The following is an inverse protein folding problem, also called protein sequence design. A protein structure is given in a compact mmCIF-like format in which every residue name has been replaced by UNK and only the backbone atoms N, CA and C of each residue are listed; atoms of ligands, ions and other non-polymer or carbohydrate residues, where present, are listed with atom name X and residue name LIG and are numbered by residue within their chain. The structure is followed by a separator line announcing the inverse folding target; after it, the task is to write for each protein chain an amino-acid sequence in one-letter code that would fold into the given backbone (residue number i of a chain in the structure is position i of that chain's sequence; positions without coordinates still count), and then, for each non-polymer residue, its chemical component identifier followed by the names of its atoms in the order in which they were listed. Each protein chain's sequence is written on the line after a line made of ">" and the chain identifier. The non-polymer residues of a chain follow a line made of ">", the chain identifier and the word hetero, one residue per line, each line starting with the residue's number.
data_IF_689418904792
#
_entry.id   IF_689418904792
#
_cell.length_a   1.000
_cell.length_b   1.000
_cell.length_c   1.000
_cell.angle_alpha   90.00
_cell.angle_beta   90.00
_cell.angle_gamma   90.00
#
_symmetry.space_group_name_H-M   'P 1'
#
loop_
_entity.id
_entity.type
_entity.pdbx_description
1 polymer ?
#
# COMPACT_ATOMS: atom_id res chain seq x y z
N UNK A 1 0.04 95.92 -37.91
CA UNK A 1 1.63 96.99 -37.62
C UNK A 1 2.89 96.77 -38.94
N UNK A 2 2.54 97.17 -39.71
CA UNK A 2 3.66 98.07 -40.37
C UNK A 2 4.81 98.12 -40.53
N UNK A 3 5.03 97.53 -41.53
CA UNK A 3 5.37 98.55 -43.11
C UNK A 3 6.46 99.69 -42.30
N UNK A 4 7.65 99.48 -43.08
CA UNK A 4 7.74 100.19 -43.99
C UNK A 4 9.18 99.83 -45.20
N UNK A 5 8.77 99.95 -46.76
CA UNK A 5 9.79 99.68 -47.42
C UNK A 5 10.01 101.41 -48.01
N UNK A 6 10.22 101.86 -49.01
CA UNK A 6 10.58 101.13 -50.52
C UNK A 6 11.98 101.94 -50.87
N UNK A 7 11.84 101.80 -52.60
CA UNK A 7 12.86 101.12 -53.51
C UNK A 7 13.53 101.73 -54.50
N UNK A 8 13.89 100.57 -55.72
CA UNK A 8 14.23 101.06 -56.99
C UNK A 8 14.68 101.95 -57.44
N UNK A 9 14.91 102.05 -58.89
CA UNK A 9 15.47 101.30 -59.82
C UNK A 9 15.06 101.97 -61.32
N UNK A 10 16.18 101.92 -62.21
CA UNK A 10 15.68 101.70 -63.56
C UNK A 10 16.90 101.86 -64.53
N UNK A 11 16.18 100.94 -65.46
CA UNK A 11 17.35 100.45 -66.87
C UNK A 11 16.32 101.62 -67.78
N UNK A 12 17.23 101.59 -68.77
CA UNK A 12 16.78 101.31 -70.61
C UNK A 12 16.60 103.32 -71.37
N UNK A 13 16.54 103.41 -72.42
CA UNK A 13 16.92 102.46 -73.28
C UNK A 13 17.05 103.44 -74.78
N UNK A 14 18.00 103.20 -75.38
CA UNK A 14 18.18 103.78 -77.17
C UNK A 14 16.64 105.15 -77.52
N UNK A 15 17.77 106.15 -78.23
CA UNK A 15 17.27 106.11 -79.75
C UNK A 15 17.91 107.25 -80.19
N UNK A 16 19.12 107.59 -81.35
CA UNK A 16 18.35 107.16 -82.49
C UNK A 16 17.66 108.31 -83.31
N UNK A 17 18.38 108.66 -84.50
CA UNK A 17 18.04 109.43 -85.85
C UNK A 17 18.38 110.80 -85.67
N UNK A 18 18.71 111.62 -86.42
CA UNK A 18 19.11 111.26 -87.86
C UNK A 18 19.65 112.86 -88.41
N UNK A 19 20.65 112.74 -89.23
CA UNK A 19 20.77 113.58 -90.34
C UNK A 19 21.88 112.88 -91.43
N UNK A 20 21.72 112.84 -92.66
CA UNK A 20 22.50 112.34 -93.85
C UNK A 20 22.82 113.64 -94.84
N UNK A 21 23.26 113.03 -95.98
CA UNK A 21 24.16 113.57 -96.58
C UNK A 21 24.64 114.24 -97.72
N UNK A 22 25.57 114.34 -98.52
CA UNK A 22 25.66 114.54 -100.30
C UNK A 22 27.07 114.87 -101.03
N UNK A 23 27.56 113.99 -100.97
CA UNK A 23 27.83 113.31 -102.69
C UNK A 23 28.08 114.37 -103.73
N UNK A 24 28.86 114.73 -104.52
CA UNK A 24 28.93 115.08 -105.48
C UNK A 24 30.73 114.61 -106.49
N UNK A 25 30.54 113.71 -107.22
CA UNK A 25 31.94 113.77 -108.19
C UNK A 25 31.05 113.89 -109.74
N UNK A 26 31.56 114.40 -110.34
CA UNK A 26 31.90 114.25 -111.56
C UNK A 26 32.84 114.55 -112.24
N UNK A 27 33.74 113.33 -113.08
CA UNK A 27 34.40 113.24 -113.49
C UNK A 27 33.83 113.91 -115.80
N UNK A 28 34.63 114.33 -116.05
CA UNK A 28 34.69 113.49 -117.63
C UNK A 28 35.99 114.27 -117.80
N UNK A 29 37.08 114.32 -118.80
CA UNK A 29 37.26 112.86 -119.59
C UNK A 29 38.52 113.01 -120.55
N UNK A 30 39.74 112.02 -120.66
CA UNK A 30 41.01 112.65 -121.62
C UNK A 30 41.91 111.68 -121.15
N UNK A 31 41.83 110.29 -121.84
CA UNK A 31 43.04 109.28 -122.32
C UNK A 31 44.27 109.03 -121.31
N UNK A 32 44.25 107.81 -120.75
CA UNK A 32 45.37 106.66 -120.36
C UNK A 32 46.44 106.64 -121.62
N UNK A 33 47.62 106.60 -120.15
CA UNK A 33 48.87 105.64 -121.08
C UNK A 33 49.34 104.91 -119.48
N UNK A 34 50.47 103.73 -120.15
CA UNK A 34 50.60 103.13 -118.85
C UNK A 34 51.25 103.04 -118.10
N UNK A 35 52.03 104.52 -117.95
CA UNK A 35 53.24 104.49 -116.75
C UNK A 35 52.32 104.97 -115.90
N UNK A 36 51.06 105.49 -116.07
CA UNK A 36 49.77 105.86 -115.16
C UNK A 36 49.51 104.46 -113.96
N UNK A 37 49.60 103.14 -114.83
CA UNK A 37 48.88 102.28 -113.98
C UNK A 37 49.86 101.38 -113.31
N UNK A 38 51.54 101.68 -113.16
CA UNK A 38 52.51 101.19 -112.53
C UNK A 38 52.65 102.19 -111.34
N UNK A 39 52.71 103.62 -110.86
CA UNK A 39 52.73 104.60 -110.27
C UNK A 39 50.91 104.55 -109.18
N UNK A 40 49.92 104.18 -109.84
CA UNK A 40 48.69 103.71 -109.05
C UNK A 40 48.60 102.66 -108.42
N UNK A 41 49.19 101.76 -108.34
CA UNK A 41 50.04 100.26 -108.12
C UNK A 41 50.76 100.91 -107.02
N UNK A 42 52.00 101.57 -107.11
CA UNK A 42 53.25 101.67 -106.09
C UNK A 42 52.47 102.69 -105.37
N UNK A 43 51.70 103.83 -105.52
CA UNK A 43 50.69 104.32 -104.52
C UNK A 43 49.66 103.55 -103.75
N UNK A 44 49.39 102.62 -104.42
CA UNK A 44 48.05 101.82 -103.21
C UNK A 44 49.18 100.96 -102.44
N UNK A 45 50.27 100.48 -102.83
CA UNK A 45 50.86 99.82 -102.19
C UNK A 45 51.41 100.28 -100.46
N UNK A 46 52.19 102.09 -101.41
CA UNK A 46 52.75 102.75 -100.54
C UNK A 46 51.47 103.54 -99.71
N UNK A 47 50.48 103.33 -99.72
CA UNK A 47 48.84 103.93 -98.92
C UNK A 47 48.93 102.37 -97.97
N UNK A 48 48.81 101.19 -98.30
CA UNK A 48 48.43 100.06 -97.63
C UNK A 48 49.50 100.07 -96.85
N UNK A 49 50.75 100.12 -96.83
CA UNK A 49 52.01 100.34 -95.66
C UNK A 49 52.12 100.88 -95.12
N UNK A 50 51.68 102.32 -95.00
CA UNK A 50 51.55 103.34 -94.27
C UNK A 50 49.98 103.39 -93.36
N UNK A 51 48.84 103.17 -93.89
CA UNK A 51 47.29 102.46 -93.02
C UNK A 51 47.76 101.22 -92.18
N UNK A 52 48.50 100.31 -92.85
CA UNK A 52 48.80 99.18 -91.54
C UNK A 52 50.08 99.48 -90.45
N UNK A 53 51.08 100.21 -91.13
CA UNK A 53 51.96 100.52 -89.96
C UNK A 53 51.65 101.63 -88.99
N UNK A 54 50.82 102.65 -89.03
CA UNK A 54 49.17 103.74 -88.57
C UNK A 54 48.86 102.55 -87.41
N UNK A 55 47.93 101.96 -88.04
CA UNK A 55 46.78 101.24 -87.13
C UNK A 55 48.17 100.05 -86.11
N UNK A 56 49.01 99.41 -86.54
CA UNK A 56 49.67 98.54 -85.79
C UNK A 56 50.33 99.57 -84.89
N UNK A 57 50.77 100.86 -84.66
CA UNK A 57 51.12 101.74 -83.49
C UNK A 57 50.24 102.09 -82.91
N UNK A 58 48.96 102.48 -83.46
CA UNK A 58 47.81 103.23 -82.62
C UNK A 58 47.02 101.79 -81.59
N UNK A 59 47.28 100.38 -82.14
CA UNK A 59 46.64 99.60 -81.46
C UNK A 59 47.99 99.01 -80.10
N UNK A 60 49.11 98.87 -80.72
CA UNK A 60 50.14 99.01 -79.76
C UNK A 60 50.16 100.19 -78.25
N UNK A 61 49.88 101.01 -79.01
CA UNK A 61 49.89 102.10 -77.55
C UNK A 61 48.79 102.29 -77.35
N UNK A 62 47.15 101.84 -77.97
CA UNK A 62 46.47 101.88 -77.32
C UNK A 62 46.34 100.44 -76.18
N UNK A 63 46.77 99.41 -76.24
CA UNK A 63 46.63 98.28 -75.29
C UNK A 63 47.77 98.73 -74.00
N UNK A 64 48.83 99.46 -74.40
CA UNK A 64 49.55 99.58 -73.27
C UNK A 64 49.41 100.94 -72.31
N UNK A 65 48.26 101.70 -72.68
CA UNK A 65 47.81 102.31 -71.85
C UNK A 65 46.81 102.03 -71.31
N UNK A 66 45.82 101.06 -71.66
CA UNK A 66 45.21 100.53 -71.05
C UNK A 66 45.48 99.67 -70.26
N UNK A 67 46.71 99.17 -70.15
CA UNK A 67 47.46 97.70 -69.00
C UNK A 67 48.05 98.86 -68.26
N UNK A 68 48.50 99.87 -68.28
CA UNK A 68 49.12 100.61 -67.41
C UNK A 68 47.79 101.57 -66.57
N UNK A 69 46.97 101.36 -67.05
CA UNK A 69 45.67 102.33 -66.18
C UNK A 69 45.04 101.55 -65.35
N UNK A 70 44.97 99.77 -65.24
CA UNK A 70 44.57 98.64 -64.64
C UNK A 70 45.56 98.63 -63.93
N UNK A 71 47.32 98.84 -63.89
CA UNK A 71 48.18 98.68 -63.23
C UNK A 71 47.68 99.45 -62.07
N UNK A 72 47.66 100.56 -62.36
CA UNK A 72 47.78 101.70 -61.06
C UNK A 72 46.36 101.41 -60.24
N UNK A 73 44.92 101.56 -61.29
CA UNK A 73 44.40 100.98 -60.07
C UNK A 73 44.66 100.24 -59.56
N UNK A 74 45.03 99.15 -59.69
CA UNK A 74 45.29 97.77 -58.60
C UNK A 74 46.57 98.18 -57.65
N UNK A 75 46.78 99.18 -57.25
CA UNK A 75 48.16 99.60 -56.77
C UNK A 75 47.31 100.39 -55.86
N UNK A 76 46.56 101.29 -55.95
CA UNK A 76 45.74 102.45 -55.41
C UNK A 76 45.12 101.19 -54.56
N UNK A 77 44.03 100.31 -55.09
CA UNK A 77 43.02 99.45 -54.72
C UNK A 77 43.67 98.62 -53.38
N UNK A 78 45.70 98.08 -53.78
CA UNK A 78 45.92 97.78 -52.81
C UNK A 78 46.37 98.38 -51.77
N UNK A 79 46.67 99.88 -52.18
CA UNK A 79 47.44 100.53 -50.80
C UNK A 79 45.87 100.82 -49.68
N UNK A 80 45.18 101.27 -50.25
CA UNK A 80 43.84 101.15 -49.86
C UNK A 80 43.40 100.04 -48.71
N UNK A 81 43.22 98.76 -49.37
CA UNK A 81 43.18 97.37 -48.52
C UNK A 81 44.33 97.03 -47.52
N UNK A 82 45.24 97.51 -47.70
CA UNK A 82 46.74 97.41 -46.89
C UNK A 82 46.08 98.78 -45.61
N UNK A 83 46.05 99.71 -45.68
CA UNK A 83 45.78 100.64 -44.78
C UNK A 83 44.51 100.78 -44.26
N UNK A 84 43.39 99.56 -44.99
CA UNK A 84 42.72 99.42 -43.98
C UNK A 84 42.48 97.82 -43.09
N UNK A 85 43.27 97.20 -43.82
CA UNK A 85 43.72 95.69 -42.48
C UNK A 85 44.55 96.20 -41.24
N UNK A 86 45.45 97.66 -41.29
CA UNK A 86 46.06 98.14 -40.42
C UNK A 86 45.27 98.62 -39.44
N UNK A 87 44.22 99.53 -39.87
CA UNK A 87 43.58 100.09 -39.34
C UNK A 87 42.49 99.38 -38.04
N UNK A 88 42.23 98.17 -39.22
CA UNK A 88 41.30 97.28 -38.68
C UNK A 88 41.59 96.58 -37.31
N UNK A 89 43.13 96.12 -37.20
CA UNK A 89 44.51 95.41 -36.73
C UNK A 89 43.94 96.28 -35.86
N UNK A 90 44.59 97.82 -36.07
CA UNK A 90 45.11 98.41 -34.52
C UNK A 90 43.83 98.51 -33.88
N UNK A 91 42.47 98.59 -34.48
CA UNK A 91 41.15 98.55 -34.00
C UNK A 91 41.07 97.39 -32.62
N UNK A 92 40.82 96.38 -33.15
CA UNK A 92 41.08 94.78 -32.46
C UNK A 92 42.03 94.96 -31.29
N UNK A 93 43.26 95.27 -31.76
CA UNK A 93 44.97 94.97 -30.62
C UNK A 93 44.80 96.61 -29.41
N UNK A 94 43.59 97.19 -29.47
CA UNK A 94 43.76 98.17 -28.46
C UNK A 94 42.88 97.83 -27.09
N UNK A 95 43.72 97.29 -25.79
CA UNK A 95 42.63 96.75 -24.75
C UNK A 95 41.68 97.35 -23.86
N UNK A 96 40.91 97.11 -23.77
CA UNK A 96 39.53 98.17 -23.51
C UNK A 96 40.24 98.98 -22.18
N UNK A 97 40.32 100.59 -22.91
CA UNK A 97 40.98 101.30 -21.93
C UNK A 97 39.54 102.21 -21.20
N UNK A 98 38.42 102.05 -21.10
CA UNK A 98 37.06 102.13 -20.74
C UNK A 98 36.87 101.82 -19.58
N UNK A 99 36.84 102.84 -18.45
CA UNK A 99 36.73 102.31 -17.08
C UNK A 99 35.58 101.40 -17.09
N UNK A 100 34.25 101.44 -18.01
CA UNK A 100 33.34 101.01 -17.86
C UNK A 100 33.23 99.07 -18.69
N UNK A 101 34.42 99.15 -19.95
CA UNK A 101 34.68 98.22 -20.09
C UNK A 101 34.96 96.98 -19.46
N UNK A 102 36.13 97.33 -18.94
CA UNK A 102 37.08 96.97 -17.55
C UNK A 102 35.89 96.29 -16.43
N UNK A 103 34.89 97.57 -15.77
CA UNK A 103 33.62 96.80 -15.14
C UNK A 103 32.70 95.93 -15.76
N UNK A 104 32.80 95.79 -17.10
CA UNK A 104 31.67 94.83 -17.61
C UNK A 104 32.79 93.74 -17.30
N UNK A 105 33.90 93.64 -17.93
CA UNK A 105 34.84 92.41 -18.10
C UNK A 105 34.84 91.81 -16.70
N UNK A 106 35.41 92.63 -15.95
CA UNK A 106 35.10 91.96 -14.18
C UNK A 106 33.67 91.64 -13.54
N UNK A 107 32.86 92.22 -14.13
CA UNK A 107 31.11 91.74 -14.09
C UNK A 107 30.69 90.79 -14.57
N UNK A 108 31.37 90.51 -15.88
CA UNK A 108 31.49 88.83 -16.87
C UNK A 108 31.79 87.73 -15.69
N UNK A 109 33.31 87.91 -15.39
CA UNK A 109 34.09 86.76 -14.91
C UNK A 109 33.79 86.44 -13.53
N UNK A 110 32.66 87.27 -12.80
CA UNK A 110 32.07 87.26 -11.50
C UNK A 110 31.09 86.36 -11.90
N UNK A 111 29.96 86.15 -12.98
CA UNK A 111 29.25 85.97 -13.10
C UNK A 111 29.43 84.40 -13.62
N UNK A 112 30.30 83.98 -13.67
CA UNK A 112 31.57 83.11 -14.45
C UNK A 112 31.72 82.47 -13.53
N UNK A 113 32.21 83.19 -12.43
CA UNK A 113 32.68 82.39 -11.26
C UNK A 113 31.14 81.65 -10.71
N UNK A 114 30.17 82.68 -10.10
CA UNK A 114 28.91 82.14 -10.16
C UNK A 114 28.26 80.90 -10.54
N UNK A 115 27.95 81.40 -12.01
CA UNK A 115 27.81 79.96 -13.05
C UNK A 115 28.64 78.54 -12.56
N UNK A 116 30.00 78.66 -12.43
CA UNK A 116 30.93 77.69 -12.09
C UNK A 116 30.36 77.27 -10.91
N UNK A 117 30.63 78.09 -9.81
CA UNK A 117 29.88 77.39 -8.63
C UNK A 117 28.36 77.14 -8.18
N UNK A 118 27.89 77.54 -8.77
CA UNK A 118 26.38 76.91 -9.06
C UNK A 118 25.92 75.44 -9.44
N UNK A 119 27.38 75.81 -10.71
CA UNK A 119 26.98 74.52 -11.63
C UNK A 119 27.58 73.33 -10.84
N UNK A 120 28.89 73.52 -9.65
CA UNK A 120 29.21 72.38 -8.75
C UNK A 120 28.98 72.08 -7.75
N UNK A 121 28.07 73.01 -7.10
CA UNK A 121 26.84 72.56 -6.30
C UNK A 121 25.89 72.21 -7.06
N UNK A 122 25.49 71.94 -8.17
CA UNK A 122 24.30 71.09 -9.07
C UNK A 122 24.51 69.67 -9.06
N UNK A 123 26.25 69.68 -9.59
CA UNK A 123 26.85 68.02 -9.35
C UNK A 123 26.85 67.98 -8.08
N UNK A 124 27.18 68.30 -7.01
CA UNK A 124 27.57 67.86 -6.02
C UNK A 124 25.95 67.61 -5.31
N UNK A 125 24.99 68.25 -5.59
CA UNK A 125 22.89 68.07 -5.63
C UNK A 125 22.80 66.50 -5.94
N UNK A 126 23.31 66.50 -7.24
CA UNK A 126 23.31 65.73 -8.11
C UNK A 126 23.81 64.06 -7.75
N UNK A 127 25.22 63.87 -7.27
CA UNK A 127 26.03 63.23 -6.46
C UNK A 127 25.23 62.91 -5.32
N UNK A 128 24.89 63.67 -4.95
CA UNK A 128 24.06 63.67 -3.14
C UNK A 128 22.96 62.97 -3.72
N UNK A 129 22.30 63.07 -4.41
CA UNK A 129 20.98 62.43 -4.61
C UNK A 129 20.80 60.85 -5.11
N UNK A 130 21.97 60.59 -6.11
CA UNK A 130 22.19 60.05 -6.50
C UNK A 130 22.83 58.35 -5.82
N UNK A 131 23.48 59.42 -4.42
CA UNK A 131 23.84 58.34 -2.96
C UNK A 131 22.64 58.02 -2.30
N UNK A 132 21.81 58.90 -2.13
CA UNK A 132 20.14 58.45 -1.32
C UNK A 132 19.86 57.33 -2.13
N UNK A 133 19.65 57.91 -3.58
CA UNK A 133 18.85 57.03 -3.96
C UNK A 133 19.24 55.11 -4.14
N UNK A 134 20.77 55.41 -4.23
CA UNK A 134 21.27 54.11 -4.23
C UNK A 134 21.27 53.46 -2.77
N UNK A 135 21.14 54.40 -1.94
CA UNK A 135 21.07 53.83 -0.16
C UNK A 135 19.87 53.05 -0.21
N UNK A 136 18.74 53.80 -0.39
CA UNK A 136 17.14 53.57 0.09
C UNK A 136 17.39 52.58 -1.00
N UNK A 137 18.02 52.18 -2.44
CA UNK A 137 17.61 50.96 -3.15
C UNK A 137 18.14 49.30 -1.91
N UNK A 138 19.02 49.98 -2.03
CA UNK A 138 20.23 48.72 -1.12
C UNK A 138 19.15 48.91 0.01
N UNK A 139 18.52 49.65 1.14
CA UNK A 139 18.05 49.41 2.15
C UNK A 139 16.62 48.91 1.86
N UNK A 140 16.15 49.07 0.55
CA UNK A 140 14.52 48.24 -0.11
C UNK A 140 15.13 47.01 -0.19
N UNK A 141 16.50 46.70 -0.79
CA UNK A 141 16.64 45.46 -1.20
C UNK A 141 17.06 44.17 -0.16
N UNK A 142 17.76 44.94 1.23
CA UNK A 142 18.05 44.07 2.37
C UNK A 142 16.55 44.26 2.64
N UNK A 143 15.61 44.80 3.62
CA UNK A 143 14.47 44.68 3.45
C UNK A 143 14.07 43.36 3.20
N UNK A 144 13.79 43.70 1.84
CA UNK A 144 13.11 42.79 0.77
C UNK A 144 13.71 41.10 0.52
N UNK A 145 15.03 41.03 0.88
CA UNK A 145 15.90 39.98 1.48
C UNK A 145 15.52 39.64 2.58
N UNK A 146 15.59 40.22 3.66
CA UNK A 146 14.71 39.67 5.07
C UNK A 146 13.52 39.40 5.29
N UNK A 147 12.77 40.20 4.46
CA UNK A 147 11.32 39.45 4.45
C UNK A 147 11.16 38.49 3.42
N UNK A 148 11.70 38.02 2.19
CA UNK A 148 11.70 36.83 1.63
C UNK A 148 12.66 35.51 2.52
N UNK A 149 13.24 35.75 3.52
CA UNK A 149 14.10 34.36 4.24
C UNK A 149 13.04 34.63 5.35
N UNK A 150 12.17 35.59 6.18
CA UNK A 150 11.61 35.00 7.12
C UNK A 150 10.11 34.44 6.35
N UNK A 151 9.56 34.98 4.92
CA UNK A 151 8.70 34.11 4.61
C UNK A 151 9.37 32.27 4.26
N UNK A 152 10.66 32.45 3.62
CA UNK A 152 11.11 31.41 3.98
C UNK A 152 11.16 30.51 5.07
N UNK A 153 11.22 30.47 5.97
CA UNK A 153 11.23 29.88 7.42
C UNK A 153 10.06 29.68 7.74
N UNK A 154 9.02 30.72 7.70
CA UNK A 154 7.67 30.32 8.09
C UNK A 154 7.32 29.29 6.87
N UNK A 155 7.80 29.58 5.89
CA UNK A 155 7.00 28.38 5.17
C UNK A 155 7.67 26.49 5.18
N UNK A 156 9.06 26.81 5.37
CA UNK A 156 9.61 25.42 6.16
C UNK A 156 9.04 25.38 7.44
N UNK A 157 8.65 25.52 8.31
CA UNK A 157 8.31 25.45 9.61
C UNK A 157 6.39 25.10 9.56
N UNK A 158 5.96 25.68 8.34
CA UNK A 158 4.57 24.95 8.16
C UNK A 158 4.64 23.62 7.25
N UNK A 159 5.73 23.89 6.57
CA UNK A 159 6.18 21.96 5.82
C UNK A 159 6.46 21.24 7.47
N UNK A 160 7.61 21.41 7.89
CA UNK A 160 8.08 20.75 9.05
C UNK A 160 7.06 19.84 9.73
N UNK A 161 5.54 20.84 10.24
CA UNK A 161 4.51 21.11 11.19
C UNK A 161 3.32 19.94 10.23
N UNK A 162 3.51 19.83 9.22
CA UNK A 162 2.80 19.33 8.66
C UNK A 162 3.61 17.70 8.31
N UNK A 163 4.50 18.20 7.92
CA UNK A 163 5.27 16.18 7.84
C UNK A 163 5.18 15.76 9.21
N UNK A 164 5.67 16.59 10.15
CA UNK A 164 5.56 15.89 11.60
C UNK A 164 3.92 15.45 11.66
N UNK A 165 3.06 15.69 11.90
CA UNK A 165 1.56 15.53 11.79
C UNK A 165 1.50 14.41 11.64
N UNK A 166 1.87 14.29 9.69
CA UNK A 166 1.34 12.77 9.15
C UNK A 166 2.51 11.95 9.67
N UNK A 167 3.24 12.48 10.45
CA UNK A 167 4.36 11.08 11.06
C UNK A 167 3.62 10.52 12.45
N UNK A 168 3.17 11.50 12.79
CA UNK A 168 2.31 10.96 14.44
C UNK A 168 0.88 10.41 13.77
N UNK A 169 0.24 10.83 12.46
CA UNK A 169 -0.90 9.70 12.84
C UNK A 169 -0.68 8.36 11.71
N UNK A 170 0.47 8.38 11.50
CA UNK A 170 1.40 7.05 11.02
C UNK A 170 1.42 6.50 12.06
N UNK A 171 2.15 6.98 13.24
CA UNK A 171 2.71 5.99 14.53
C UNK A 171 1.45 6.01 15.47
N UNK A 172 0.68 6.68 15.38
CA UNK A 172 -0.51 6.07 15.86
C UNK A 172 -1.17 5.47 15.54
N UNK A 173 -0.97 4.78 13.98
CA UNK A 173 -1.65 3.89 13.19
C UNK A 173 -1.37 2.61 13.39
N UNK A 174 0.21 2.56 13.37
CA UNK A 174 0.99 1.82 13.96
C UNK A 174 0.66 1.01 14.97
N UNK A 175 0.68 1.86 15.93
CA UNK A 175 0.23 1.42 17.69
C UNK A 175 -1.21 0.79 17.53
N UNK A 176 -1.99 1.61 16.88
CA UNK A 176 -3.62 0.48 16.68
C UNK A 176 -3.37 -0.73 16.25
N UNK A 177 -2.92 -1.27 15.29
CA UNK A 177 -2.81 -2.20 14.39
C UNK A 177 -1.90 -3.25 14.98
N UNK A 178 -1.12 -2.61 16.20
CA UNK A 178 -0.17 -3.49 17.11
C UNK A 178 -0.90 -4.06 18.19
N UNK A 179 -1.64 -3.17 18.74
CA UNK A 179 -2.39 -3.41 19.70
C UNK A 179 -3.73 -4.76 19.20
N UNK A 180 -4.63 -4.26 17.89
CA UNK A 180 -5.22 -4.77 17.65
C UNK A 180 -4.76 -6.19 17.26
N UNK A 181 -3.75 -6.81 16.48
CA UNK A 181 -2.71 -7.87 16.47
C UNK A 181 -2.68 -8.61 17.88
N UNK A 182 -2.29 -7.64 18.97
CA UNK A 182 -1.95 -8.49 20.25
C UNK A 182 -3.50 -8.96 20.90
N UNK A 183 -4.27 -8.08 20.83
CA UNK A 183 -6.00 -8.55 21.03
C UNK A 183 -6.31 -9.90 20.46
N UNK A 184 -5.99 -10.29 18.97
CA UNK A 184 -6.16 -10.96 17.95
C UNK A 184 -5.48 -12.40 17.88
N UNK A 185 -4.12 -12.11 18.36
CA UNK A 185 -3.51 -13.14 19.42
C UNK A 185 -3.87 -13.73 20.49
N UNK A 186 -4.49 -13.44 21.18
CA UNK A 186 -4.57 -13.52 22.73
C UNK A 186 -6.01 -13.87 22.67
N UNK A 187 -6.94 -13.51 21.73
CA UNK A 187 -8.34 -14.86 21.27
C UNK A 187 -7.59 -15.97 20.55
N UNK A 188 -6.89 -15.93 19.91
CA UNK A 188 -6.74 -17.18 19.20
C UNK A 188 -6.18 -18.18 19.77
N UNK A 189 -4.87 -17.76 21.16
CA UNK A 189 -4.26 -18.71 21.95
C UNK A 189 -5.65 -19.33 22.98
N UNK A 190 -6.38 -18.00 23.49
CA UNK A 190 -7.72 -18.68 24.63
C UNK A 190 -8.49 -19.45 23.70
N UNK A 191 -8.49 -19.25 22.29
CA UNK A 191 -9.79 -20.16 22.12
C UNK A 191 -9.18 -21.97 21.59
N UNK A 192 -7.88 -21.56 21.50
CA UNK A 192 -6.87 -23.05 21.36
C UNK A 192 -6.87 -23.79 22.66
N UNK A 193 -6.30 -23.05 24.03
CA UNK A 193 -6.67 -23.27 24.93
C UNK A 193 -7.91 -24.04 25.42
N UNK A 194 -8.80 -23.47 25.04
CA UNK A 194 -10.04 -24.09 25.32
C UNK A 194 -10.56 -25.30 24.41
N UNK A 195 -9.95 -25.47 22.87
CA UNK A 195 -10.20 -26.60 22.10
C UNK A 195 -9.38 -28.04 22.83
N UNK A 196 -7.99 -26.65 23.16
CA UNK A 196 -7.54 -28.34 23.67
C UNK A 196 -7.83 -29.07 25.36
N UNK A 197 -8.62 -27.99 26.05
CA UNK A 197 -9.47 -28.55 27.41
C UNK A 197 -10.71 -29.61 26.63
N UNK A 198 -11.56 -28.46 25.76
CA UNK A 198 -12.44 -29.70 25.31
C UNK A 198 -11.94 -31.03 24.60
N UNK A 199 -10.79 -31.17 23.85
CA UNK A 199 -10.46 -32.39 23.47
C UNK A 199 -9.80 -33.17 24.27
N UNK A 200 -9.45 -32.88 25.64
CA UNK A 200 -9.04 -33.64 27.03
C UNK A 200 -10.41 -34.49 27.11
N UNK A 201 -11.31 -33.55 27.72
CA UNK A 201 -12.88 -34.05 28.01
C UNK A 201 -13.34 -34.73 26.99
N UNK A 202 -13.14 -34.73 25.67
CA UNK A 202 -13.69 -35.61 24.61
C UNK A 202 -12.86 -37.04 24.74
N UNK A 203 -11.76 -37.02 24.90
CA UNK A 203 -11.02 -38.87 25.27
C UNK A 203 -11.21 -38.88 26.53
N UNK A 204 -11.65 -37.78 27.32
CA UNK A 204 -12.09 -38.78 28.97
C UNK A 204 -13.50 -39.48 28.97
N UNK A 205 -14.06 -38.67 28.07
CA UNK A 205 -15.57 -39.49 28.00
C UNK A 205 -15.11 -40.20 27.03
N UNK A 206 -14.65 -40.71 25.95
CA UNK A 206 -15.15 -41.79 25.44
C UNK A 206 -14.13 -43.12 26.31
N UNK A 207 -12.96 -42.63 26.73
CA UNK A 207 -12.64 -43.54 27.85
C UNK A 207 -13.64 -44.11 29.06
N UNK A 208 -14.15 -43.19 29.25
CA UNK A 208 -15.39 -43.50 30.35
C UNK A 208 -16.58 -44.42 29.79
N UNK A 209 -17.10 -43.83 28.60
CA UNK A 209 -17.97 -44.23 27.62
C UNK A 209 -17.87 -46.24 27.12
N UNK A 210 -15.84 -46.38 27.26
CA UNK A 210 -15.74 -47.67 26.81
C UNK A 210 -15.67 -48.73 28.36
N UNK A 211 -15.60 -47.37 29.69
CA UNK A 211 -15.76 -48.40 30.82
C UNK A 211 -17.28 -48.83 31.29
N UNK A 212 -18.13 -48.23 30.40
CA UNK A 212 -19.69 -48.16 30.65
C UNK A 212 -20.15 -49.59 30.05
N UNK A 213 -19.55 -49.78 28.44
CA UNK A 213 -19.37 -50.67 27.79
C UNK A 213 -18.86 -51.80 28.43
N UNK A 214 -17.88 -52.06 28.62
CA UNK A 214 -16.90 -53.23 29.16
C UNK A 214 -18.04 -53.81 30.43
N UNK A 215 -18.22 -52.61 31.81
CA UNK A 215 -18.90 -53.23 32.76
C UNK A 215 -20.02 -53.69 32.17
N UNK A 216 -20.82 -53.28 31.37
CA UNK A 216 -22.47 -53.35 30.86
C UNK A 216 -21.86 -54.85 30.18
N UNK A 217 -20.87 -55.65 29.33
CA UNK A 217 -20.83 -56.67 29.05
C UNK A 217 -20.45 -57.97 30.48
N UNK A 218 -19.69 -57.48 30.77
CA UNK A 218 -19.31 -57.78 32.97
C UNK A 218 -20.39 -58.64 33.08
N UNK A 219 -22.04 -57.44 33.50
CA UNK A 219 -23.23 -57.84 33.87
C UNK A 219 -23.81 -59.13 33.32
N UNK A 220 -23.46 -58.35 31.72
CA UNK A 220 -24.58 -59.58 31.09
C UNK A 220 -23.63 -60.86 31.08
N UNK A 221 -22.73 -60.78 31.46
CA UNK A 221 -22.10 -62.38 31.95
C UNK A 221 -22.44 -62.96 33.09
N UNK A 222 -22.27 -62.11 34.07
CA UNK A 222 -22.46 -62.25 35.66
C UNK A 222 -24.15 -62.78 35.38
N UNK A 223 -24.99 -62.45 34.50
CA UNK A 223 -26.40 -62.71 34.68
C UNK A 223 -26.48 -64.03 34.07
N UNK A 224 -25.61 -63.91 32.82
CA UNK A 224 -25.92 -65.52 32.38
C UNK A 224 -25.88 -66.47 33.33
N UNK A 225 -24.41 -66.52 34.01
CA UNK A 225 -23.62 -67.74 35.03
C UNK A 225 -24.83 -67.48 36.16
N UNK A 226 -25.55 -66.60 36.32
CA UNK A 226 -26.50 -66.71 37.62
C UNK A 226 -27.72 -67.48 37.01
N UNK A 227 -28.17 -67.20 36.07
CA UNK A 227 -29.16 -68.17 35.07
C UNK A 227 -28.99 -69.66 35.12
N UNK A 228 -27.87 -69.63 34.67
CA UNK A 228 -27.10 -71.44 34.53
C UNK A 228 -26.86 -72.20 35.94
N UNK A 229 -26.66 -71.13 36.79
CA UNK A 229 -26.56 -71.96 38.00
C UNK A 229 -28.12 -71.77 38.96
N UNK A 230 -28.85 -71.20 38.81
CA UNK A 230 -29.93 -71.08 39.08
C UNK A 230 -30.70 -72.54 38.45
N UNK A 231 -30.54 -72.60 37.02
CA UNK A 231 -30.94 -73.99 36.31
C UNK A 231 -30.66 -75.05 36.73
N UNK A 232 -29.22 -75.15 36.98
CA UNK A 232 -28.37 -76.12 37.46
C UNK A 232 -28.94 -76.81 39.17
N UNK A 233 -29.15 -75.43 40.29
CA UNK A 233 -30.07 -75.53 41.22
C UNK A 233 -31.47 -76.36 41.33
N UNK A 234 -32.04 -76.02 40.30
CA UNK A 234 -33.66 -76.48 40.17
C UNK A 234 -33.67 -77.84 39.71
N UNK A 235 -32.68 -78.26 38.97
CA UNK A 235 -32.17 -79.39 38.13
C UNK A 235 -31.92 -80.36 39.28
N UNK A 236 -30.94 -79.87 40.13
CA UNK A 236 -30.55 -80.71 41.22
C UNK A 236 -31.47 -80.89 42.32
N UNK A 237 -32.77 -79.92 42.62
CA UNK A 237 -33.68 -80.29 43.42
C UNK A 237 -34.71 -81.08 42.22
N UNK A 238 -34.95 -81.06 41.57
CA UNK A 238 -36.01 -81.53 40.59
C UNK A 238 -35.45 -83.27 41.13
N UNK A 239 -34.47 -83.46 40.51
CA UNK A 239 -33.70 -84.55 40.64
C UNK A 239 -33.31 -85.51 41.79
N UNK A 240 -33.59 -84.70 43.18
CA UNK A 240 -33.71 -84.52 44.50
C UNK A 240 -34.85 -85.38 44.58
N UNK A 241 -36.25 -84.49 44.36
CA UNK A 241 -37.38 -84.75 44.58
C UNK A 241 -38.13 -86.17 43.93
N UNK A 242 -37.03 -86.58 42.74
CA UNK A 242 -37.53 -87.69 41.88
C UNK A 242 -37.22 -89.16 42.73
N UNK A 243 -35.55 -88.77 42.95
CA UNK A 243 -35.05 -89.74 43.80
C UNK A 243 -35.71 -90.17 44.52
N UNK A 244 -35.89 -89.26 45.58
CA UNK A 244 -36.52 -89.25 46.85
C UNK A 244 -38.04 -90.61 46.49
N UNK A 245 -38.77 -90.42 45.76
CA UNK A 245 -40.43 -90.99 45.28
C UNK A 245 -40.04 -92.20 44.93
N UNK A 246 -38.55 -92.46 44.12
CA UNK A 246 -38.36 -93.80 43.72
C UNK A 246 -37.88 -94.60 45.06
N UNK A 247 -37.45 -93.90 46.37
CA UNK A 247 -36.86 -94.04 47.51
C UNK A 247 -38.14 -94.94 48.37
N UNK A 248 -39.23 -94.03 47.94
CA UNK A 248 -40.60 -94.39 48.90
C UNK A 248 -41.46 -95.64 48.09
N UNK A 249 -41.41 -95.98 47.08
CA UNK A 249 -41.84 -96.55 46.01
C UNK A 249 -41.22 -97.79 46.36
N UNK A 250 -39.80 -98.40 46.34
CA UNK A 250 -39.19 -99.05 46.97
C UNK A 250 -39.45 -99.76 48.01
N UNK A 251 -39.30 -98.81 49.13
CA UNK A 251 -39.90 -98.82 50.63
C UNK A 251 -41.01 -99.30 50.68
N UNK A 252 -42.34 -99.13 49.85
CA UNK A 252 -43.08 -100.08 49.89
C UNK A 252 -43.30 -101.10 49.46
N UNK A 253 -43.23 -101.67 48.61
CA UNK A 253 -43.05 -102.53 47.50
C UNK A 253 -41.82 -103.89 48.56
N UNK A 254 -41.03 -103.32 49.09
CA UNK A 254 -40.17 -104.20 49.87
C UNK A 254 -41.11 -104.52 51.52
N UNK A 255 -41.92 -103.68 51.82
CA UNK A 255 -42.90 -103.83 52.69
C UNK A 255 -43.86 -104.74 52.40
N UNK A 256 -44.31 -104.98 51.30
CA UNK A 256 -45.50 -105.65 50.68
C UNK A 256 -44.76 -107.40 50.61
N UNK A 257 -43.71 -107.09 50.01
CA UNK A 257 -42.82 -108.60 49.69
C UNK A 257 -42.41 -109.58 51.10
N UNK A 258 -41.90 -108.11 51.75
CA UNK A 258 -41.73 -108.75 53.41
C UNK A 258 -42.77 -109.30 54.59
N UNK A 259 -43.70 -108.49 54.11
CA UNK A 259 -44.85 -109.34 54.71
C UNK A 259 -45.86 -110.54 54.04
N UNK A 260 -45.88 -110.35 53.04
CA UNK A 260 -46.25 -112.03 51.89
C UNK A 260 -44.74 -112.70 52.78
N UNK A 261 -43.79 -112.65 52.73
CA UNK A 261 -42.88 -113.79 53.12
C UNK A 261 -42.89 -113.75 54.57
N UNK A 262 -43.12 -113.21 55.42
CA UNK A 262 -43.66 -113.80 56.86
C UNK A 262 -45.08 -114.65 56.51
N UNK A 263 -45.85 -114.44 55.91
CA UNK A 263 -47.46 -114.96 55.70
C UNK A 263 -47.30 -116.60 55.22
N UNK A 264 -46.52 -116.26 54.30
CA UNK A 264 -46.48 -117.53 53.34
C UNK A 264 -45.62 -118.96 54.39
N UNK A 265 -45.90 -119.81 54.56
CA UNK A 265 -45.71 -121.28 55.14
C UNK A 265 -44.14 -121.40 54.61
N UNK A 266 -43.53 -121.95 55.63
CA UNK A 266 -42.04 -122.34 55.92
C UNK A 266 -41.32 -123.31 54.95
N UNK A 267 -42.12 -123.91 54.16
CA UNK A 267 -41.81 -125.05 53.33
C UNK A 267 -42.00 -124.75 51.54
N UNK A 268 -42.66 -123.49 51.59
CA UNK A 268 -43.07 -122.49 49.86
C UNK A 268 -41.58 -122.40 49.36
N UNK A 269 -41.59 -123.00 47.98
CA UNK A 269 -40.42 -122.63 46.77
C UNK A 269 -40.75 -121.22 46.70
N UNK A 270 -41.92 -120.71 46.52
CA UNK A 270 -42.16 -119.28 46.37
C UNK A 270 -41.12 -118.13 47.54
N UNK A 271 -40.88 -118.67 48.44
CA UNK A 271 -40.98 -117.62 49.60
C UNK A 271 -39.07 -117.87 49.14
N UNK A 272 -38.58 -118.65 48.59
CA UNK A 272 -37.32 -118.07 48.15
C UNK A 272 -37.38 -117.38 47.07
N UNK A 273 -37.95 -117.24 46.06
CA UNK A 273 -38.45 -116.46 44.64
C UNK A 273 -38.47 -115.15 45.41
N UNK A 274 -39.41 -115.06 46.62
CA UNK A 274 -39.67 -113.52 46.91
C UNK A 274 -38.36 -112.92 47.57
N UNK A 275 -37.32 -113.30 48.28
CA UNK A 275 -36.20 -113.34 49.25
C UNK A 275 -35.23 -113.22 48.34
N UNK A 276 -35.42 -113.60 46.83
CA UNK A 276 -34.43 -113.64 45.50
C UNK A 276 -34.69 -112.02 45.21
N UNK A 277 -35.96 -111.77 44.98
CA UNK A 277 -36.61 -110.18 44.55
C UNK A 277 -35.97 -109.34 45.57
N UNK A 278 -36.23 -109.37 46.91
CA UNK A 278 -36.00 -108.63 47.95
C UNK A 278 -34.47 -108.01 47.99
N UNK A 279 -33.49 -109.89 47.89
CA UNK A 279 -32.17 -108.87 47.76
C UNK A 279 -31.76 -108.23 46.59
N UNK A 280 -32.60 -108.42 45.38
CA UNK A 280 -32.26 -107.46 44.11
C UNK A 280 -32.51 -105.92 44.46
N UNK A 281 -34.09 -106.12 44.49
CA UNK A 281 -34.06 -104.79 45.37
C UNK A 281 -33.69 -103.94 46.18
N UNK A 282 -33.50 -104.61 47.37
CA UNK A 282 -32.71 -103.47 48.36
C UNK A 282 -30.91 -103.95 48.44
N UNK A 283 -30.46 -104.46 47.05
CA UNK A 283 -29.00 -104.16 46.37
C UNK A 283 -28.14 -105.38 47.96
N UNK A 284 -28.37 -106.39 48.46
CA UNK A 284 -28.15 -107.16 49.28
C UNK A 284 -26.44 -107.19 48.55
N UNK A 285 -25.15 -106.95 49.76
CA UNK A 285 -24.34 -107.47 49.54
C UNK A 285 -24.12 -109.03 49.19
N UNK A 286 -23.38 -109.53 48.71
CA UNK A 286 -23.32 -111.00 49.00
C UNK A 286 -23.05 -112.20 50.43
N UNK A 287 -22.45 -111.04 51.24
CA UNK A 287 -22.41 -111.46 52.34
C UNK A 287 -24.05 -111.59 53.55
N UNK A 288 -24.92 -110.84 53.00
CA UNK A 288 -26.69 -110.67 53.42
C UNK A 288 -26.45 -111.48 52.55
N UNK A 289 -27.10 -112.31 51.13
CA UNK A 289 -27.35 -113.15 50.62
C UNK A 289 -26.83 -114.66 51.27
N UNK A 290 -25.98 -114.41 52.02
CA UNK A 290 -25.79 -115.50 51.99
C UNK A 290 -26.18 -115.81 53.75
N UNK A 291 -26.34 -115.18 54.57
CA UNK A 291 -26.57 -114.86 55.58
C UNK A 291 -28.61 -114.91 55.56
N UNK A 292 -29.04 -114.34 54.55
CA UNK A 292 -30.37 -114.74 54.68
C UNK A 292 -30.67 -115.98 53.79
N UNK A 293 -29.80 -116.90 53.56
CA UNK A 293 -30.06 -118.61 53.52
C UNK A 293 -30.00 -118.27 51.20
N UNK A 294 -29.76 -117.22 50.62
CA UNK A 294 -30.32 -117.22 49.37
C UNK A 294 -29.35 -117.51 48.64
N UNK A 295 -28.16 -117.89 49.22
CA UNK A 295 -26.54 -118.67 48.88
C UNK A 295 -26.35 -119.62 49.44
N UNK A 296 -25.89 -120.83 49.11
CA UNK A 296 -25.26 -121.75 49.88
C UNK A 296 -23.91 -121.16 50.43
N UNK A 297 -23.66 -121.21 51.65
CA UNK A 297 -22.16 -120.85 52.20
C UNK A 297 -21.13 -122.35 51.61
N UNK A 298 -20.47 -121.79 50.88
CA UNK A 298 -19.40 -122.77 49.85
C UNK A 298 -19.87 -122.36 48.39
N UNK A 299 -20.58 -122.11 47.93
CA UNK A 299 -20.17 -122.04 45.91
C UNK A 299 -19.64 -121.23 45.74
N UNK A 300 -18.65 -120.66 45.96
CA UNK A 300 -17.90 -119.78 45.25
C UNK A 300 -16.07 -119.83 45.54
N UNK A 301 -15.83 -121.37 45.50
CA UNK A 301 -14.18 -121.60 45.45
C UNK A 301 -13.84 -121.33 44.64
N UNK A 302 -12.61 -120.62 44.33
CA UNK A 302 -12.27 -119.94 43.12
C UNK A 302 -11.12 -119.35 43.32
N UNK A 303 -10.13 -119.88 43.51
CA UNK A 303 -8.66 -119.21 43.35
C UNK A 303 -7.89 -118.06 44.10
N UNK A 304 -7.10 -118.26 44.84
CA UNK A 304 -5.77 -117.35 44.98
C UNK A 304 -5.54 -116.24 45.14
N UNK A 305 -5.55 -115.30 45.79
CA UNK A 305 -4.79 -114.40 46.63
C UNK A 305 -4.74 -114.19 47.70
N UNK A 306 -4.28 -114.25 49.16
CA UNK A 306 -4.39 -113.52 50.07
C UNK A 306 -2.90 -113.20 50.49
N UNK A 307 -2.71 -112.65 51.78
CA UNK A 307 -2.97 -110.92 51.89
C UNK A 307 -2.14 -110.39 52.33
N UNK A 308 -2.10 -108.84 53.15
CA UNK A 308 -1.77 -108.26 53.97
C UNK A 308 -0.67 -107.26 53.54
N UNK A 309 -0.39 -105.84 54.27
CA UNK A 309 -1.21 -105.49 54.98
C UNK A 309 -0.28 -104.22 55.69
N UNK A 310 -0.54 -103.08 56.22
CA UNK A 310 0.11 -102.14 56.49
C UNK A 310 1.15 -101.59 56.10
N UNK A 311 1.68 -99.76 55.98
CA UNK A 311 1.78 -99.30 56.85
C UNK A 311 2.64 -99.15 57.35
N UNK A 312 3.54 -97.64 57.54
CA UNK A 312 5.11 -97.04 58.02
C UNK A 312 6.06 -97.06 57.36
N UNK A 313 6.28 -96.06 57.00
CA UNK A 313 7.95 -95.42 57.73
C UNK A 313 9.07 -95.22 56.46
N UNK A 314 8.70 -93.87 56.66
CA UNK A 314 10.28 -92.93 56.28
C UNK A 314 9.90 -91.97 55.70
N UNK A 315 9.63 -90.49 55.89
CA UNK A 315 10.43 -89.69 56.80
C UNK A 315 11.56 -89.18 56.04
N UNK A 316 11.22 -87.69 56.11
CA UNK A 316 12.45 -86.45 56.04
C UNK A 316 13.13 -86.16 54.88
N UNK A 317 13.29 -84.64 54.27
CA UNK A 317 13.26 -83.67 55.06
C UNK A 317 12.81 -82.59 54.78
N UNK A 318 11.76 -81.24 55.08
CA UNK A 318 12.28 -80.76 56.16
C UNK A 318 13.26 -79.64 55.80
N UNK A 319 12.92 -78.66 55.58
CA UNK A 319 13.86 -77.43 55.96
C UNK A 319 13.25 -75.96 55.71
N UNK A 320 12.85 -74.83 56.87
CA UNK A 320 12.42 -74.71 58.20
C UNK A 320 11.72 -73.55 58.18
N UNK A 321 10.80 -73.30 58.79
CA UNK A 321 10.97 -73.05 60.16
C UNK A 321 11.38 -71.10 59.97
N UNK A 322 10.16 -70.22 60.62
CA UNK A 322 9.63 -70.38 61.94
C UNK A 322 9.29 -68.37 61.98
N UNK A 323 8.45 -68.45 63.33
CA UNK A 323 6.95 -67.97 63.29
C UNK A 323 6.77 -66.74 64.20
N UNK A 324 5.78 -65.70 64.16
CA UNK A 324 5.47 -65.27 65.54
C UNK A 324 3.98 -64.55 65.43
N UNK A 325 3.10 -65.25 66.10
CA UNK A 325 2.51 -64.54 67.18
C UNK A 325 1.24 -63.67 66.67
N UNK A 326 0.09 -63.73 66.43
CA UNK A 326 -1.58 -63.83 67.26
C UNK A 326 -2.32 -62.91 67.88
N UNK A 327 -3.44 -62.22 68.16
CA UNK A 327 -4.63 -62.79 67.64
C UNK A 327 -5.72 -61.46 67.61
N UNK A 328 -6.76 -61.11 66.65
CA UNK A 328 -8.22 -61.36 67.32
C UNK A 328 -9.13 -61.04 66.53
N UNK A 329 -10.20 -61.47 66.49
CA UNK A 329 -11.73 -60.95 66.36
C UNK A 329 -12.05 -60.42 65.21
N UNK A 330 -12.85 -61.07 63.50
CA UNK A 330 -14.44 -61.69 64.12
C UNK A 330 -15.01 -60.99 64.63
N UNK A 331 -16.26 -60.29 63.48
CA UNK A 331 -17.33 -59.36 63.72
C UNK A 331 -17.27 -57.84 63.95
N UNK A 332 -17.42 -56.88 63.15
CA UNK A 332 -17.62 -55.86 62.88
C UNK A 332 -18.26 -55.34 61.64
N UNK A 333 -18.81 -56.51 60.87
CA UNK A 333 -19.90 -56.51 59.87
C UNK A 333 -21.15 -56.49 59.93
N UNK A 334 -21.61 -55.60 60.84
CA UNK A 334 -23.17 -55.24 60.65
C UNK A 334 -23.68 -53.81 60.62
N UNK A 335 -23.23 -52.62 60.59
CA UNK A 335 -23.76 -51.11 60.88
C UNK A 335 -22.97 -50.57 59.83
N UNK A 336 -23.90 -50.77 58.54
CA UNK A 336 -22.93 -49.71 57.29
C UNK A 336 -24.51 -49.49 56.69
N UNK A 337 -24.88 -50.36 55.82
CA UNK A 337 -26.01 -50.63 55.11
C UNK A 337 -27.48 -49.92 55.36
N UNK A 338 -27.30 -50.20 56.25
CA UNK A 338 -29.39 -49.52 56.76
C UNK A 338 -29.65 -47.88 57.11
N UNK A 339 -28.34 -47.15 57.30
CA UNK A 339 -28.90 -45.92 57.31
C UNK A 339 -28.98 -45.03 56.01
N UNK A 340 -28.71 -45.15 55.13
CA UNK A 340 -28.96 -44.64 53.41
C UNK A 340 -30.34 -44.48 53.04
N UNK A 341 -31.39 -45.70 53.51
CA UNK A 341 -32.63 -46.02 53.18
C UNK A 341 -33.47 -45.54 54.11
N UNK A 342 -33.24 -44.49 54.67
CA UNK A 342 -34.18 -44.25 56.06
C UNK A 342 -34.36 -42.91 56.53
N UNK A 343 -34.45 -42.26 55.40
CA UNK A 343 -34.65 -41.02 55.73
C UNK A 343 -35.36 -40.24 54.24
N UNK A 344 -36.61 -40.09 54.63
CA UNK A 344 -38.25 -39.50 53.43
C UNK A 344 -38.03 -38.41 52.98
N UNK A 345 -38.30 -37.97 51.94
CA UNK A 345 -39.97 -37.33 52.86
C UNK A 345 -41.30 -38.64 51.72
N UNK A 346 -42.37 -38.45 52.49
CA UNK A 346 -43.74 -38.32 51.90
C UNK A 346 -44.21 -38.25 53.06
N UNK A 347 -45.12 -37.24 52.92
CA UNK A 347 -46.73 -36.77 53.13
C UNK A 347 -47.71 -37.38 51.48
N UNK A 348 -48.70 -37.77 52.43
CA UNK A 348 -49.93 -38.26 51.47
C UNK A 348 -50.24 -38.25 50.59
N UNK A 349 -50.82 -39.57 49.76
CA UNK A 349 -52.37 -39.66 49.46
C UNK A 349 -53.02 -38.66 48.72
N UNK A 350 -53.44 -39.41 47.42
CA UNK A 350 -54.40 -40.30 46.98
C UNK A 350 -54.89 -40.31 45.79
N UNK A 351 -54.85 -41.82 44.94
CA UNK A 351 -54.72 -42.03 43.52
C UNK A 351 -56.47 -42.10 42.90
N UNK A 352 -56.63 -42.20 41.67
CA UNK A 352 -56.18 -43.00 40.60
C UNK A 352 -56.47 -42.72 39.17
N UNK A 353 -55.72 -43.37 38.45
CA UNK A 353 -55.85 -44.06 36.75
C UNK A 353 -56.88 -42.65 35.71
N UNK A 354 -55.88 -42.49 34.59
CA UNK A 354 -56.05 -43.00 32.78
C UNK A 354 -55.27 -42.40 32.53
N UNK A 355 -54.91 -43.72 31.28
CA UNK A 355 -54.07 -43.87 30.34
C UNK A 355 -54.04 -42.33 28.65
N UNK A 356 -53.09 -42.32 28.71
CA UNK A 356 -53.16 -41.91 26.73
C UNK A 356 -51.95 -40.73 26.26
N UNK A 357 -50.89 -41.64 25.98
CA UNK A 357 -50.34 -40.92 24.65
C UNK A 357 -49.64 -39.51 24.15
N UNK A 358 -48.28 -39.37 24.56
CA UNK A 358 -47.27 -38.50 23.71
C UNK A 358 -47.88 -37.08 23.40
N UNK A 359 -46.87 -35.73 23.57
CA UNK A 359 -46.35 -35.16 23.36
C UNK A 359 -46.02 -34.10 23.62
N UNK A 360 -44.63 -33.51 23.20
CA UNK A 360 -43.38 -32.66 23.72
C UNK A 360 -44.78 -30.68 23.92
N UNK A 361 -43.72 -30.41 25.01
CA UNK A 361 -43.53 -28.92 24.80
C UNK A 361 -42.37 -28.14 25.05
N UNK A 362 -42.25 -27.13 24.39
CA UNK A 362 -42.49 -26.07 23.64
C UNK A 362 -41.50 -25.17 23.46
N UNK A 363 -41.11 -24.66 22.19
CA UNK A 363 -40.53 -22.92 22.07
C UNK A 363 -41.54 -21.81 21.29
N UNK A 364 -41.82 -20.44 21.42
CA UNK A 364 -42.50 -19.90 21.15
C UNK A 364 -42.18 -19.03 20.06
N UNK A 365 -42.55 -19.15 18.70
CA UNK A 365 -42.43 -18.58 17.74
C UNK A 365 -43.28 -17.45 17.01
N UNK A 366 -43.49 -16.27 17.92
CA UNK A 366 -44.01 -15.11 17.09
C UNK A 366 -43.41 -14.42 16.21
N UNK A 367 -43.83 -14.26 14.64
CA UNK A 367 -45.41 -14.25 14.10
C UNK A 367 -45.40 -13.17 13.01
N UNK A 368 -45.66 -13.75 11.52
CA UNK A 368 -45.36 -12.41 10.61
C UNK A 368 -47.20 -12.17 10.11
N UNK A 369 -47.15 -10.75 10.32
CA UNK A 369 -48.13 -9.58 9.84
C UNK A 369 -47.50 -9.39 8.72
N UNK A 370 -48.76 -9.21 7.44
CA UNK A 370 -49.39 -9.31 6.33
C UNK A 370 -49.22 -7.61 6.10
N UNK A 371 -48.79 -6.65 5.51
CA UNK A 371 -49.48 -5.53 4.66
C UNK A 371 -48.80 -5.50 3.24
N UNK A 372 -49.91 -4.97 2.30
CA UNK A 372 -49.28 -5.08 1.23
C UNK A 372 -49.47 -3.57 0.52
N UNK A 373 -48.62 -2.94 -0.40
CA UNK A 373 -48.83 -1.48 -1.18
C UNK A 373 -49.30 -1.60 -1.98
N UNK A 374 -50.08 -0.07 -2.72
CA UNK A 374 -50.67 -0.17 -3.77
C UNK A 374 -49.88 0.13 -4.84
N UNK A 375 -50.38 -0.18 -6.65
CA UNK A 375 -49.72 0.39 -7.67
C UNK A 375 -49.59 1.15 -7.78
N UNK A 376 -48.56 2.47 -8.58
CA UNK A 376 -48.47 3.63 -9.46
C UNK A 376 -46.89 3.50 -9.80
N UNK A 377 -47.23 3.15 -10.85
CA UNK A 377 -46.34 2.97 -11.90
C UNK A 377 -45.53 4.29 -12.54
N UNK A 378 -43.94 4.57 -12.47
CA UNK A 378 -43.09 5.28 -13.51
C UNK A 378 -41.44 4.22 -13.54
N UNK A 379 -41.32 4.29 -14.30
CA UNK A 379 -39.69 3.91 -15.05
C UNK A 379 -38.76 4.64 -14.19
N UNK A 380 -37.50 4.32 -14.49
CA UNK A 380 -36.19 4.25 -15.23
C UNK A 380 -35.14 4.01 -14.78
N UNK A 381 -34.37 3.04 -14.95
CA UNK A 381 -33.24 2.92 -15.65
C UNK A 381 -31.77 2.82 -14.29
N UNK A 382 -31.43 1.56 -13.90
CA UNK A 382 -29.78 1.23 -13.86
C UNK A 382 -28.94 1.90 -13.14
N UNK A 383 -28.09 1.06 -12.39
CA UNK A 383 -26.87 1.18 -12.41
C UNK A 383 -25.95 0.15 -11.29
N UNK A 384 -24.66 -0.51 -12.17
CA UNK A 384 -24.40 -2.11 -11.89
C UNK A 384 -23.90 -1.89 -10.56
N UNK A 385 -23.83 -3.18 -9.91
CA UNK A 385 -22.97 -3.99 -9.30
C UNK A 385 -21.81 -3.98 -9.87
N UNK A 386 -20.80 -4.45 -9.40
CA UNK A 386 -19.19 -5.20 -9.62
C UNK A 386 -18.90 -5.57 -8.43
N UNK A 387 -18.93 -6.89 -7.79
CA UNK A 387 -18.19 -7.76 -6.73
C UNK A 387 -17.71 -8.78 -7.66
N UNK A 388 -16.31 -8.41 -7.67
CA UNK A 388 -15.73 -9.98 -8.71
C UNK A 388 -14.24 -10.51 -7.58
N UNK A 389 -14.50 -11.19 -7.51
CA UNK A 389 -12.96 -12.28 -6.79
C UNK A 389 -12.78 -13.32 -8.25
N UNK A 390 -11.82 -13.73 -8.43
CA UNK A 390 -11.18 -14.42 -9.45
C UNK A 390 -11.01 -15.89 -8.71
N UNK A 391 -11.51 -16.59 -8.66
CA UNK A 391 -11.03 -18.28 -8.75
C UNK A 391 -9.88 -18.98 -9.80
N UNK A 392 -8.95 -19.72 -9.66
CA UNK A 392 -8.69 -19.71 -10.85
C UNK A 392 -9.11 -21.20 -11.43
N UNK A 393 -8.40 -21.57 -12.53
CA UNK A 393 -8.03 -22.68 -13.34
C UNK A 393 -8.96 -22.60 -14.57
N UNK A 394 -7.91 -22.58 -15.59
CA UNK A 394 -7.82 -23.33 -16.93
C UNK A 394 -6.75 -23.07 -18.04
N UNK A 395 -6.37 -23.95 -18.17
CA UNK A 395 -5.23 -23.87 -19.70
C UNK A 395 -5.92 -24.87 -20.75
N UNK A 396 -5.68 -24.33 -21.59
CA UNK A 396 -4.66 -25.03 -22.52
C UNK A 396 -4.06 -23.97 -23.71
N UNK A 397 -3.08 -24.06 -23.52
CA UNK A 397 -1.78 -25.44 -25.08
C UNK A 397 -1.60 -24.94 -25.98
N UNK A 398 0.00 -24.99 -26.03
CA UNK A 398 0.56 -25.41 -26.95
C UNK A 398 0.93 -24.15 -28.46
N UNK A 399 1.91 -23.90 -28.72
CA UNK A 399 2.92 -23.83 -30.06
C UNK A 399 2.64 -22.72 -30.50
N UNK A 400 4.07 -21.77 -30.88
CA UNK A 400 5.72 -22.34 -31.50
C UNK A 400 6.11 -21.35 -31.41
N UNK A 401 7.74 -21.67 -31.43
CA UNK A 401 9.13 -20.75 -30.88
C UNK A 401 9.40 -19.67 -32.12
N UNK A 402 10.40 -19.05 -31.52
CA UNK A 402 11.21 -18.60 -32.64
C UNK A 402 13.08 -17.69 -31.83
N UNK A 403 13.72 -18.64 -31.55
CA UNK A 403 15.25 -17.88 -30.82
C UNK A 403 15.16 -16.49 -30.91
N UNK A 404 15.85 -15.48 -29.61
CA UNK A 404 17.05 -15.27 -29.72
C UNK A 404 17.96 -14.80 -28.56
N UNK A 405 18.86 -15.54 -28.58
CA UNK A 405 20.05 -15.25 -27.02
C UNK A 405 20.45 -13.54 -27.24
N UNK A 406 20.45 -12.86 -26.25
CA UNK A 406 21.49 -12.37 -25.87
C UNK A 406 21.99 -12.24 -24.47
N UNK A 407 22.49 -12.74 -23.68
CA UNK A 407 23.42 -12.92 -23.06
C UNK A 407 24.61 -12.06 -23.06
N UNK A 408 24.98 -10.79 -22.12
CA UNK A 408 25.80 -10.16 -21.56
C UNK A 408 26.06 -9.71 -20.51
N UNK A 409 26.98 -9.00 -19.66
CA UNK A 409 27.12 -9.70 -18.29
C UNK A 409 27.57 -8.77 -17.38
N UNK A 410 27.46 -8.68 -15.51
CA UNK A 410 27.98 -7.83 -15.06
C UNK A 410 29.36 -7.85 -14.97
N UNK A 411 29.94 -6.44 -14.70
CA UNK A 411 31.07 -6.00 -13.86
C UNK A 411 30.72 -5.43 -12.30
N UNK A 412 31.51 -5.61 -11.39
CA UNK A 412 32.83 -6.19 -11.06
C UNK A 412 33.06 -5.18 -10.00
N UNK A 413 33.86 -5.92 -9.00
CA UNK A 413 34.51 -5.27 -7.88
C UNK A 413 35.65 -4.74 -7.79
N UNK A 414 35.83 -3.40 -7.34
CA UNK A 414 37.05 -2.64 -7.29
C UNK A 414 37.47 -2.10 -5.75
#
# INVERSE_FOLDING_TARGET
>A
MSADGPPRGSLDSLNGANESPTINGVHTNGKRTPKSQYNNLLGKLTDMRTRLGTKLKQDANLDLDDLTGTVDTLKEELITSHQEAERTSKELDIPPHTDADRRAHMKALQRERELRETQLELERCRMERDEWERETMEGTREAEGLAAEQEKTGESDSRCYRTSKRSKDYEAQLQQVTLSLAEFKHRAHTAELKLEESQTNITRTTELENQVKEKNLLIGKLRHEGVIMNEHLVEALRRLRKNSSETNVDRRLVTNVLLSYITTPRGDTKRFEMLKLLSSILSWTEQEKEKAGIQKAGSGGGSLTSPSSGFWGRSLSSGGGMPAKSPIEKAEETESFSRLWTTGPASASTTPASRGNMSLPGSPATGLQNLSPPKVGRRLSSLSAIASTPDLTALPGSRKGKEREHSIPLPGES
#
